data_IF_041774538521
#
_entry.id   IF_041774538521
#
_cell.length_a   1.000
_cell.length_b   1.000
_cell.length_c   1.000
_cell.angle_alpha   90.00
_cell.angle_beta   90.00
_cell.angle_gamma   90.00
#
_symmetry.space_group_name_H-M   'P 1'
#
loop_
_entity.id
_entity.type
_entity.pdbx_description
1 polymer ?
#
# COMPACT_ATOMS: atom_id res chain seq x y z
N UNK A 1 -20.66 18.21 1.04
CA UNK A 1 -19.93 18.29 -0.42
C UNK A 1 -19.05 17.35 -0.57
N UNK A 2 -19.26 16.68 -2.18
CA UNK A 2 -18.90 15.28 -2.08
C UNK A 2 -17.69 15.98 -3.44
N UNK A 3 -16.60 15.76 -2.90
CA UNK A 3 -14.72 16.43 -3.57
C UNK A 3 -15.23 15.20 -4.79
N UNK A 4 -15.35 15.60 -6.12
CA UNK A 4 -15.13 14.75 -7.35
C UNK A 4 -13.73 14.51 -7.13
N UNK A 5 -13.35 13.50 -7.23
CA UNK A 5 -11.77 13.02 -7.74
C UNK A 5 -11.38 13.37 -8.88
N UNK A 6 -10.25 13.87 -9.29
CA UNK A 6 -9.85 14.26 -10.04
C UNK A 6 -9.08 13.08 -11.17
N UNK A 7 -9.03 11.86 -10.12
CA UNK A 7 -8.07 10.96 -11.35
C UNK A 7 -9.28 9.57 -10.60
N UNK A 8 -9.46 9.04 -11.70
CA UNK A 8 -10.67 8.02 -11.76
C UNK A 8 -10.62 6.85 -10.41
N UNK A 9 -11.50 6.71 -9.45
CA UNK A 9 -11.05 5.78 -8.95
C UNK A 9 -10.71 4.10 -9.52
N UNK A 10 -9.23 3.66 -9.36
CA UNK A 10 -9.03 2.67 -9.79
C UNK A 10 -10.43 1.41 -9.66
N UNK A 11 -10.54 1.18 -10.58
CA UNK A 11 -11.98 0.26 -10.81
C UNK A 11 -11.48 -0.70 -9.96
N UNK A 12 -12.48 -1.67 -9.91
CA UNK A 12 -12.44 -2.87 -9.52
C UNK A 12 -11.99 -3.64 -10.27
N UNK A 13 -11.64 -3.63 -11.81
CA UNK A 13 -11.22 -4.61 -12.57
C UNK A 13 -9.95 -4.52 -12.16
N UNK A 14 -8.91 -3.17 -12.18
CA UNK A 14 -8.26 -2.57 -12.31
C UNK A 14 -7.35 -2.96 -10.97
N UNK A 15 -7.97 -3.26 -9.87
CA UNK A 15 -7.73 -4.02 -8.22
C UNK A 15 -7.34 -5.31 -8.39
N UNK A 16 -8.43 -5.62 -9.29
CA UNK A 16 -8.30 -7.27 -9.02
C UNK A 16 -7.08 -8.05 -9.55
N UNK A 17 -6.78 -7.07 -10.67
CA UNK A 17 -5.36 -7.30 -11.60
C UNK A 17 -4.23 -6.69 -10.78
N UNK A 18 -4.13 -6.16 -9.92
CA UNK A 18 -3.12 -6.00 -9.20
C UNK A 18 -3.24 -6.66 -7.81
N UNK A 19 -4.29 -6.88 -7.34
CA UNK A 19 -4.44 -8.53 -6.08
C UNK A 19 -3.82 -9.26 -6.49
N UNK A 20 -4.19 -9.80 -8.00
CA UNK A 20 -3.15 -11.15 -8.57
C UNK A 20 -2.14 -11.07 -8.59
N UNK A 21 -1.32 -9.97 -9.11
CA UNK A 21 -0.04 -9.49 -9.46
C UNK A 21 0.90 -9.68 -7.98
N UNK A 22 0.03 -9.23 -6.80
CA UNK A 22 0.57 -9.66 -5.89
C UNK A 22 0.07 -11.05 -4.55
N UNK A 23 -0.25 -11.32 -5.11
CA UNK A 23 -1.02 -13.13 -4.97
C UNK A 23 -1.58 -12.43 -3.77
N UNK A 24 -1.95 -11.77 -3.36
CA UNK A 24 -3.02 -10.96 -2.00
C UNK A 24 -4.35 -10.65 -2.49
N UNK A 25 -5.56 -10.59 -1.67
CA UNK A 25 -6.87 -10.66 -1.67
C UNK A 25 -7.18 -9.58 -1.05
N UNK A 26 -7.57 -8.36 -0.76
CA UNK A 26 -7.94 -7.42 0.04
C UNK A 26 -9.72 -7.67 0.10
N UNK A 27 -9.89 -7.97 2.17
CA UNK A 27 -10.81 -8.15 2.74
C UNK A 27 -11.36 -6.84 2.45
N UNK A 28 -10.55 -5.58 2.51
CA UNK A 28 -10.88 -4.20 2.55
C UNK A 28 -10.57 -3.72 1.41
N UNK A 29 -10.93 -3.56 0.18
CA UNK A 29 -10.23 -2.57 -0.83
C UNK A 29 -10.76 -1.26 -0.88
N UNK A 30 -10.70 -0.82 0.32
CA UNK A 30 -10.05 0.64 0.54
C UNK A 30 -9.10 0.78 0.67
N UNK A 31 -9.04 0.10 1.46
CA UNK A 31 -6.65 -0.16 2.14
C UNK A 31 -6.00 0.04 0.87
N UNK A 32 -6.52 -0.83 0.08
CA UNK A 32 -5.68 -0.89 -1.36
C UNK A 32 -5.76 0.40 -2.27
N UNK A 33 -7.03 1.25 -2.31
CA UNK A 33 -7.12 2.71 -3.18
C UNK A 33 -6.48 3.29 -2.13
N UNK A 34 -6.74 3.60 -1.41
CA UNK A 34 -5.62 4.75 -0.50
C UNK A 34 -4.28 4.32 -0.51
N UNK A 35 -3.81 3.12 -0.42
CA UNK A 35 -1.97 3.12 -0.36
C UNK A 35 -1.81 3.01 -2.36
N UNK A 36 -2.52 3.18 -2.91
CA UNK A 36 -2.16 3.08 -4.01
C UNK A 36 -2.60 5.26 -4.73
N UNK A 37 -3.03 5.79 -3.81
CA UNK A 37 -3.32 7.04 -4.07
C UNK A 37 -2.53 7.72 -3.04
N UNK A 38 -1.60 8.46 -3.80
CA UNK A 38 -0.56 9.60 -3.97
C UNK A 38 -0.94 10.93 -3.41
N UNK A 39 -0.34 11.59 -2.85
CA UNK A 39 -0.17 12.97 -1.70
C UNK A 39 -0.83 13.55 -3.32
N UNK A 40 -1.74 14.53 -3.32
CA UNK A 40 -2.32 15.98 -3.70
C UNK A 40 -3.03 16.88 -3.47
N UNK A 41 -3.63 17.65 -3.98
CA UNK A 41 -4.23 18.74 -3.47
C UNK A 41 -5.03 19.14 -2.83
N UNK A 42 -5.36 17.78 -2.38
CA UNK A 42 -6.64 17.13 -2.25
C UNK A 42 -6.97 16.35 -0.68
N UNK A 43 -5.74 15.42 -1.01
CA UNK A 43 -5.52 14.58 -0.30
C UNK A 43 -4.18 14.84 0.53
N UNK A 44 -3.99 15.93 1.16
CA UNK A 44 -2.42 16.15 1.52
C UNK A 44 -1.67 15.00 1.79
N UNK A 45 -1.97 14.36 2.86
CA UNK A 45 -1.35 12.95 3.11
C UNK A 45 -1.43 11.93 2.09
N UNK A 46 -2.29 11.62 1.32
CA UNK A 46 -1.91 10.18 0.15
C UNK A 46 -2.19 9.25 1.03
N UNK A 47 -1.29 8.11 0.36
CA UNK A 47 -0.63 7.02 1.48
C UNK A 47 0.40 7.32 2.13
N UNK A 48 0.82 8.23 2.30
CA UNK A 48 1.95 8.24 3.52
C UNK A 48 1.34 7.71 5.20
N UNK A 49 0.04 7.49 5.58
CA UNK A 49 -0.48 7.39 6.44
C UNK A 49 0.13 5.75 6.76
N UNK A 50 -0.56 4.83 5.74
CA UNK A 50 -0.10 3.31 5.09
C UNK A 50 1.11 3.04 4.95
N UNK A 51 2.01 4.14 4.51
CA UNK A 51 3.41 3.80 3.94
C UNK A 51 4.29 3.96 5.72
N UNK A 52 4.07 5.15 6.63
CA UNK A 52 4.32 5.14 8.00
C UNK A 52 4.35 3.58 8.39
N UNK A 53 2.75 2.79 8.77
CA UNK A 53 2.77 1.49 9.21
C UNK A 53 3.57 0.63 8.74
N UNK A 54 3.81 0.58 7.38
CA UNK A 54 5.00 -0.31 6.50
C UNK A 54 6.21 -0.20 6.87
N UNK A 55 6.56 1.28 7.38
CA UNK A 55 8.18 1.35 7.56
C UNK A 55 8.20 0.88 8.81
N UNK A 56 7.64 0.89 10.10
CA UNK A 56 7.37 1.08 11.28
C UNK A 56 7.88 -0.78 11.81
N UNK A 57 7.25 -1.23 10.77
CA UNK A 57 7.24 -2.85 11.19
C UNK A 57 8.81 -3.69 10.06
N UNK A 58 9.27 -2.78 8.97
CA UNK A 58 10.35 -3.82 8.41
C UNK A 58 11.42 -2.58 8.64
N UNK A 59 12.34 -2.87 9.60
CA UNK A 59 13.42 -2.70 10.81
C UNK A 59 14.88 -1.97 8.92
N UNK A 60 14.43 -2.54 8.22
CA UNK A 60 15.68 -2.45 6.94
C UNK A 60 15.87 -0.83 6.26
N UNK A 61 14.64 0.23 6.50
CA UNK A 61 14.44 1.20 5.81
C UNK A 61 14.51 2.38 6.11
N UNK A 62 15.33 2.27 6.82
CA UNK A 62 15.82 3.59 7.90
C UNK A 62 16.46 4.95 7.40
N UNK A 63 16.70 4.42 5.43
CA UNK A 63 17.99 5.24 5.15
C UNK A 63 17.47 5.19 3.32
N UNK A 64 15.99 4.84 3.01
CA UNK A 64 15.86 5.15 1.97
C UNK A 64 15.24 6.34 1.47
N UNK A 65 15.50 7.07 0.36
CA UNK A 65 14.84 8.90 0.66
C UNK A 65 13.40 8.98 -0.29
N UNK A 66 13.26 9.81 0.37
CA UNK A 66 11.54 10.51 -0.20
C UNK A 66 11.15 10.17 -1.62
N UNK A 67 10.99 8.74 -2.23
CA UNK A 67 10.32 8.93 -3.43
C UNK A 67 8.81 8.01 -3.41
N UNK A 68 7.90 8.71 -3.98
CA UNK A 68 6.75 8.29 -3.74
C UNK A 68 6.37 6.88 -3.96
N UNK A 69 7.41 6.42 -5.05
CA UNK A 69 7.29 4.83 -5.37
C UNK A 69 7.51 4.04 -4.64
N UNK A 70 8.28 4.37 -3.64
CA UNK A 70 8.96 3.46 -2.09
C UNK A 70 7.67 3.80 -1.12
N UNK A 71 7.01 5.03 -1.29
CA UNK A 71 5.89 5.13 -0.38
C UNK A 71 5.03 4.26 -0.62
N UNK A 72 4.66 4.24 -2.08
CA UNK A 72 3.54 3.27 -2.33
C UNK A 72 3.15 1.66 -2.00
N UNK A 73 5.09 1.33 -2.15
CA UNK A 73 5.17 -0.15 -2.14
C UNK A 73 4.97 -0.12 -0.01
N UNK A 74 5.65 0.81 0.33
CA UNK A 74 5.46 0.38 1.69
C UNK A 74 3.86 0.58 2.64
N UNK A 75 3.23 1.85 1.34
CA UNK A 75 1.15 1.43 1.70
C UNK A 75 0.81 -0.23 1.75
N UNK A 76 1.07 0.03 0.43
CA UNK A 76 0.72 -1.60 0.22
C UNK A 76 0.79 -2.72 1.07
N UNK A 77 2.32 -2.42 1.27
CA UNK A 77 2.47 -3.38 2.73
C UNK A 77 1.92 -3.18 4.16
N UNK A 78 1.41 -2.16 4.33
CA UNK A 78 0.31 -1.25 5.66
C UNK A 78 -1.02 -1.54 5.51
N UNK A 79 -1.29 -1.45 4.08
CA UNK A 79 -2.78 -2.07 3.95
C UNK A 79 -2.75 -3.59 4.20
N UNK A 80 -2.02 -4.19 3.58
CA UNK A 80 -2.01 -5.79 3.57
C UNK A 80 -2.19 -6.03 5.42
N UNK A 81 -1.26 -5.62 5.95
CA UNK A 81 -1.15 -5.68 7.85
C UNK A 81 -2.24 -5.59 8.08
N UNK A 82 -2.89 -4.30 7.51
CA UNK A 82 -3.78 -3.72 8.75
C UNK A 82 -5.63 -4.98 7.98
N UNK A 83 -5.61 -5.20 6.71
CA UNK A 83 -6.31 -6.16 6.35
C UNK A 83 -6.22 -7.32 6.45
N UNK A 84 -5.14 -7.91 7.25
CA UNK A 84 -4.90 -9.11 7.65
C UNK A 84 -4.67 -9.14 9.01
N UNK A 85 -5.31 -8.14 9.82
CA UNK A 85 -5.55 -8.04 11.40
C UNK A 85 -4.28 -8.46 11.83
N UNK A 86 -3.27 -7.29 11.44
CA UNK A 86 -1.46 -7.54 11.89
C UNK A 86 -0.75 -8.63 11.91
N UNK A 87 -1.30 -9.80 10.84
CA UNK A 87 -0.36 -10.88 10.74
C UNK A 87 0.70 -10.58 9.35
N UNK A 88 1.91 -10.65 9.88
CA UNK A 88 3.25 -10.61 9.25
C UNK A 88 3.65 -11.41 7.99
N UNK A 89 3.18 -12.73 7.84
CA UNK A 89 3.15 -14.03 7.04
C UNK A 89 2.77 -13.09 5.67
N UNK A 90 1.45 -12.46 5.25
CA UNK A 90 0.97 -12.06 4.09
C UNK A 90 1.13 -10.92 4.19
N UNK A 91 2.16 -10.10 4.62
CA UNK A 91 3.30 -9.03 4.19
C UNK A 91 4.50 -9.35 3.73
N UNK A 92 4.84 -10.19 4.14
CA UNK A 92 6.55 -10.81 3.66
C UNK A 92 6.24 -11.47 2.25
N UNK A 93 4.78 -11.87 2.03
CA UNK A 93 4.33 -13.15 0.55
C UNK A 93 4.03 -11.88 -0.15
N UNK A 94 3.36 -10.82 0.08
CA UNK A 94 3.15 -9.73 -0.54
C UNK A 94 4.70 -8.60 -1.51
N UNK A 95 5.52 -8.86 -0.31
CA UNK A 95 6.72 -7.82 -0.75
C UNK A 95 8.03 -8.81 -1.54
N UNK A 96 7.82 -10.35 -1.61
CA UNK A 96 7.96 -11.14 -2.13
C UNK A 96 7.85 -11.33 -3.68
N UNK A 97 6.08 -11.55 -3.39
CA UNK A 97 5.60 -10.92 -5.13
C UNK A 97 5.47 -9.47 -5.79
N UNK A 98 6.18 -8.52 -4.90
CA UNK A 98 6.86 -7.40 -5.71
C UNK A 98 8.39 -7.49 -5.96
N UNK A 99 8.97 -8.70 -5.40
CA UNK A 99 10.33 -8.87 -5.88
C UNK A 99 11.23 -8.03 -5.18
N UNK A 100 10.53 -7.68 -3.60
CA UNK A 100 11.47 -7.05 -2.79
C UNK A 100 11.90 -8.41 -1.46
N UNK A 101 13.09 -8.27 -0.54
CA UNK A 101 13.09 -9.33 0.26
C UNK A 101 12.67 -8.30 1.33
N UNK A 102 11.77 -8.95 2.05
CA UNK A 102 11.72 -8.84 3.81
C UNK A 102 13.21 -8.99 4.66
N UNK A 103 13.18 -8.40 5.56
CA UNK A 103 14.47 -9.10 6.13
C UNK A 103 13.73 -9.39 7.49
N UNK A 104 14.95 -11.19 7.81
CA UNK A 104 14.64 -11.98 9.07
C UNK A 104 14.68 -11.62 10.54
#
# INVERSE_FOLDING_TARGET
MVGRYIFPLRSDEELLVFEKKINYNFANRALLREALQGSNALNGDGNKTLALIGVVKNPCQSQIGRNVMIDTMQAIVGAVYLDCNEQIPPCADVMTALGLSWPE
#
